data_IF_164920324300
#
_entry.id   IF_164920324300
#
_cell.length_a   1.000
_cell.length_b   1.000
_cell.length_c   1.000
_cell.angle_alpha   90.00
_cell.angle_beta   90.00
_cell.angle_gamma   90.00
#
_symmetry.space_group_name_H-M   'P 1'
#
loop_
_entity.id
_entity.type
_entity.pdbx_description
1 polymer ?
#
# COMPACT_ATOMS: atom_id res chain seq x y z
N UNK A 1 14.14 -13.54 9.68
CA UNK A 1 12.96 -12.71 8.90
C UNK A 1 13.19 -11.31 9.16
N UNK A 2 12.42 -10.32 7.86
CA UNK A 2 13.16 -9.26 8.54
C UNK A 2 11.20 -9.01 8.04
N UNK A 3 10.48 -8.15 9.46
CA UNK A 3 9.53 -7.49 9.04
C UNK A 3 9.55 -6.02 8.18
N UNK A 4 8.31 -5.88 7.24
CA UNK A 4 7.99 -4.66 7.28
C UNK A 4 8.02 -3.19 7.75
N UNK A 5 8.69 -2.72 7.27
CA UNK A 5 9.02 -1.14 7.74
C UNK A 5 7.73 -0.72 8.49
N UNK A 6 6.77 -0.22 7.66
CA UNK A 6 5.31 -0.36 8.25
C UNK A 6 4.35 -1.20 9.20
N UNK A 7 4.57 -2.39 9.03
CA UNK A 7 4.80 -3.67 10.12
C UNK A 7 4.57 -2.85 11.27
N UNK A 8 6.15 -2.78 11.73
CA UNK A 8 6.85 -1.93 12.64
C UNK A 8 6.53 -0.78 13.23
N UNK A 9 6.16 -0.38 12.33
CA UNK A 9 5.98 1.49 12.89
C UNK A 9 4.11 0.62 13.59
N UNK A 10 3.37 0.36 12.64
CA UNK A 10 1.82 -0.19 13.17
C UNK A 10 1.89 -0.54 14.60
N UNK A 11 2.86 -1.52 15.03
CA UNK A 11 3.17 -2.23 16.04
C UNK A 11 3.26 -1.08 17.27
N UNK A 12 4.47 -0.08 16.88
CA UNK A 12 4.67 0.89 17.61
C UNK A 12 3.85 1.79 17.77
N UNK A 13 3.05 2.45 16.88
CA UNK A 13 1.67 3.38 17.21
C UNK A 13 0.60 2.92 17.95
N UNK A 14 0.52 1.05 17.98
CA UNK A 14 -0.90 0.66 18.82
C UNK A 14 -0.32 -0.44 19.88
N UNK A 15 0.37 -0.89 20.23
CA UNK A 15 0.70 -1.62 21.41
C UNK A 15 1.75 -0.46 22.49
N UNK A 16 1.77 -1.09 23.92
CA UNK A 16 2.59 -0.42 24.61
C UNK A 16 4.11 -0.71 24.69
N UNK A 17 4.83 0.12 24.86
CA UNK A 17 6.59 -0.21 24.57
C UNK A 17 6.70 -1.34 25.10
N UNK A 18 6.52 -1.80 26.12
CA UNK A 18 6.75 -3.01 27.12
C UNK A 18 6.31 -3.93 26.68
N UNK A 19 5.41 -4.05 25.78
CA UNK A 19 4.76 -4.98 24.74
C UNK A 19 5.27 -5.27 23.13
N UNK A 20 5.65 -3.89 22.86
CA UNK A 20 6.21 -4.09 21.34
C UNK A 20 7.45 -4.98 20.94
N UNK A 21 8.40 -5.23 21.62
CA UNK A 21 9.22 -6.32 21.28
C UNK A 21 9.05 -7.82 21.60
N UNK A 22 7.59 -7.77 22.35
CA UNK A 22 7.13 -9.23 22.97
C UNK A 22 6.27 -9.31 21.38
N UNK A 23 5.68 -8.74 20.86
CA UNK A 23 5.03 -8.52 19.56
C UNK A 23 5.57 -8.79 18.27
N UNK A 24 6.93 -7.82 17.91
CA UNK A 24 7.70 -8.09 16.97
C UNK A 24 8.59 -9.97 17.21
N UNK A 25 8.70 -9.94 18.29
CA UNK A 25 9.14 -11.45 18.44
C UNK A 25 8.37 -12.35 18.14
N UNK A 26 7.19 -12.49 18.91
CA UNK A 26 5.45 -13.37 18.26
C UNK A 26 5.45 -13.44 16.92
N UNK A 27 5.45 -12.30 15.85
CA UNK A 27 5.48 -12.07 15.02
C UNK A 27 6.84 -12.84 13.70
N UNK A 28 7.79 -12.73 14.30
CA UNK A 28 9.07 -13.14 13.56
C UNK A 28 9.07 -14.63 13.51
N UNK A 29 8.51 -15.28 15.12
CA UNK A 29 8.59 -16.78 15.19
C UNK A 29 6.94 -17.24 14.68
N UNK A 30 6.29 -16.43 14.34
CA UNK A 30 4.95 -17.23 13.40
C UNK A 30 5.72 -17.07 11.98
N UNK A 31 6.60 -16.42 11.59
CA UNK A 31 7.06 -16.70 10.35
C UNK A 31 5.80 -15.79 9.26
N UNK A 32 4.99 -15.50 9.73
CA UNK A 32 4.12 -14.60 8.85
C UNK A 32 4.56 -13.03 8.45
N UNK A 33 4.83 -12.99 7.04
CA UNK A 33 5.06 -11.30 6.77
C UNK A 33 4.00 -10.98 5.72
N UNK A 34 4.09 -9.79 5.29
CA UNK A 34 3.17 -9.45 3.90
C UNK A 34 1.69 -8.56 4.62
N UNK A 35 0.92 -9.00 3.63
CA UNK A 35 -0.37 -9.55 3.87
C UNK A 35 -0.83 -10.33 5.08
N UNK A 36 -0.78 -11.12 5.48
CA UNK A 36 -1.01 -12.46 6.92
C UNK A 36 -0.48 -11.33 7.69
N UNK A 37 0.66 -10.93 8.31
CA UNK A 37 1.25 -9.89 9.43
C UNK A 37 0.62 -8.45 9.28
N UNK A 38 0.05 -8.03 8.47
CA UNK A 38 -0.45 -6.88 8.52
C UNK A 38 -1.81 -7.24 8.87
N UNK A 39 -2.58 -8.30 8.55
CA UNK A 39 -3.67 -8.43 9.13
C UNK A 39 -4.48 -8.91 10.36
N UNK A 40 -3.01 -9.52 10.99
CA UNK A 40 -2.71 -9.99 12.46
C UNK A 40 -2.85 -9.07 13.24
N UNK A 41 -1.78 -8.14 12.67
CA UNK A 41 -1.44 -6.77 13.76
C UNK A 41 -2.60 -5.45 13.25
N UNK A 42 -3.53 -5.76 12.45
CA UNK A 42 -4.92 -4.87 12.36
C UNK A 42 -5.70 -5.29 13.52
N UNK A 43 -5.76 -6.45 13.22
CA UNK A 43 -7.28 -7.11 14.04
C UNK A 43 -6.70 -7.31 15.19
N UNK A 44 -5.48 -7.46 16.08
CA UNK A 44 -5.10 -7.19 17.39
C UNK A 44 -5.74 -6.30 18.00
N UNK A 45 -5.59 -5.08 17.51
CA UNK A 45 -6.08 -3.64 18.02
C UNK A 45 -5.14 -3.24 19.08
N UNK A 46 -3.63 -3.93 18.73
CA UNK A 46 -3.16 -3.49 20.26
C UNK A 46 -3.44 -4.56 21.58
N UNK A 47 -3.77 -5.29 21.23
CA UNK A 47 -4.32 -6.31 22.31
C UNK A 47 -3.07 -7.77 22.01
N UNK A 48 -2.16 -8.01 22.91
CA UNK A 48 -1.58 -9.31 23.12
C UNK A 48 -2.36 -10.71 22.84
N UNK A 49 -3.93 -10.78 23.37
CA UNK A 49 -4.29 -12.19 23.58
C UNK A 49 -4.72 -12.29 21.94
N UNK A 50 -5.53 -10.91 21.54
CA UNK A 50 -5.89 -11.14 20.45
C UNK A 50 -4.62 -11.38 19.24
N UNK A 51 -3.83 -10.71 19.44
CA UNK A 51 -2.45 -10.83 18.55
C UNK A 51 -2.11 -12.37 19.03
N UNK A 52 -2.29 -13.00 19.48
CA UNK A 52 -1.68 -14.50 19.73
C UNK A 52 -3.06 -15.29 19.23
N UNK A 53 -3.96 -14.99 19.27
CA UNK A 53 -5.35 -15.61 18.75
C UNK A 53 -4.99 -15.41 17.36
N UNK A 54 -4.76 -14.39 16.75
CA UNK A 54 -4.70 -13.73 14.89
C UNK A 54 -3.91 -14.84 14.49
N UNK A 55 -2.15 -15.06 15.41
CA UNK A 55 -1.19 -16.03 15.15
C UNK A 55 -1.60 -17.03 15.05
N UNK A 56 -2.43 -17.92 15.91
CA UNK A 56 -3.07 -19.19 16.14
C UNK A 56 -3.86 -19.93 14.27
N UNK A 57 -4.85 -18.50 14.54
CA UNK A 57 -5.64 -18.74 13.19
C UNK A 57 -5.09 -18.39 11.93
N UNK A 58 -3.67 -17.65 12.07
CA UNK A 58 -3.10 -17.66 10.93
C UNK A 58 -2.34 -18.63 10.91
N UNK A 59 -1.70 -19.47 11.57
CA UNK A 59 -1.11 -20.98 11.35
C UNK A 59 -1.74 -22.13 10.97
N UNK A 60 -3.38 -21.57 11.43
CA UNK A 60 -4.26 -23.05 10.67
C UNK A 60 -4.46 -22.71 9.48
N UNK A 61 -5.01 -21.34 8.87
CA UNK A 61 -5.63 -20.98 7.70
C UNK A 61 -5.20 -19.32 7.54
N UNK A 62 -3.99 -18.94 6.89
CA UNK A 62 -4.09 -17.49 6.68
C UNK A 62 -5.07 -16.60 6.11
N UNK A 63 -5.91 -17.00 5.45
CA UNK A 63 -7.46 -16.72 4.97
C UNK A 63 -8.33 -15.87 5.79
N UNK A 64 -7.81 -16.76 7.14
CA UNK A 64 -8.87 -16.25 8.38
C UNK A 64 -8.63 -14.98 9.02
N UNK A 65 -7.29 -14.94 9.04
CA UNK A 65 -6.56 -13.69 9.23
C UNK A 65 -7.00 -13.02 8.55
N UNK A 66 -7.17 -12.85 7.18
CA UNK A 66 -6.71 -12.07 6.32
C UNK A 66 -8.44 -11.54 5.99
N UNK A 67 -9.80 -12.51 6.41
CA UNK A 67 -10.85 -12.29 6.39
C UNK A 67 -10.94 -11.00 8.06
N UNK A 68 -10.81 -11.39 8.84
CA UNK A 68 -10.44 -10.83 9.96
C UNK A 68 -10.16 -9.47 9.92
N UNK A 69 -8.98 -9.02 9.45
CA UNK A 69 -8.21 -8.13 8.82
C UNK A 69 -8.96 -7.01 7.96
N UNK A 70 -9.11 -7.41 7.05
CA UNK A 70 -9.86 -7.31 5.66
C UNK A 70 -11.24 -6.49 5.32
N UNK A 71 -12.34 -7.74 5.93
CA UNK A 71 -13.47 -7.68 5.52
C UNK A 71 -14.71 -7.51 6.54
N UNK A 72 -15.54 -7.06 6.39
CA UNK A 72 -16.88 -6.75 7.79
C UNK A 72 -17.42 -7.99 7.41
N UNK A 73 -18.30 -8.46 8.29
CA UNK A 73 -19.52 -9.33 8.41
C UNK A 73 -20.39 -9.67 7.50
N UNK A 74 -20.49 -8.91 6.55
CA UNK A 74 -20.99 -9.21 5.37
C UNK A 74 -19.72 -9.86 4.37
N UNK A 75 -18.82 -9.82 4.53
CA UNK A 75 -18.21 -9.85 3.55
C UNK A 75 -17.54 -9.00 2.64
N UNK A 76 -17.64 -7.67 2.67
CA UNK A 76 -17.75 -6.91 1.98
C UNK A 76 -16.03 -6.58 2.50
N UNK A 77 -14.93 -5.86 1.57
CA UNK A 77 -13.88 -5.56 1.67
C UNK A 77 -13.30 -4.43 1.94
N UNK A 78 -13.22 -3.82 3.35
CA UNK A 78 -13.22 -2.77 3.87
C UNK A 78 -11.32 -2.48 3.50
N UNK A 79 -10.96 -2.91 3.41
CA UNK A 79 -9.26 -2.84 3.28
C UNK A 79 -8.48 -3.20 2.36
N UNK A 80 -7.31 -2.98 2.11
CA UNK A 80 -6.31 -3.85 0.94
C UNK A 80 -4.91 -3.55 2.04
N UNK A 81 -4.73 -4.84 2.79
CA UNK A 81 -3.57 -4.63 3.67
C UNK A 81 -2.47 -5.74 2.90
N UNK A 82 -2.83 -6.32 1.34
CA UNK A 82 -1.70 -6.12 0.75
C UNK A 82 -0.57 -6.30 0.74
N UNK A 83 0.00 -4.58 0.61
CA UNK A 83 0.99 -4.18 0.72
C UNK A 83 1.17 -3.16 1.08
N UNK A 84 0.34 -2.16 2.24
CA UNK A 84 0.24 -1.09 3.12
C UNK A 84 -0.50 -1.13 4.12
N UNK A 85 -0.61 -0.80 5.38
CA UNK A 85 -1.61 0.09 5.75
C UNK A 85 -2.38 0.91 5.64
N UNK A 86 -1.90 2.09 4.35
CA UNK A 86 -2.03 2.92 4.01
C UNK A 86 -3.84 3.00 3.18
N UNK A 87 -3.86 1.64 2.55
CA UNK A 87 -4.96 1.65 1.84
C UNK A 87 -5.93 0.83 2.72
N UNK A 88 -6.78 1.41 3.82
CA UNK A 88 -7.54 1.01 4.98
C UNK A 88 -8.85 1.01 4.69
N UNK A 89 -9.31 1.95 3.68
CA UNK A 89 -10.52 2.11 2.91
C UNK A 89 -11.05 2.00 1.58
N UNK A 90 -12.31 1.42 0.98
CA UNK A 90 -12.62 1.66 -0.35
C UNK A 90 -12.40 2.45 -1.39
N UNK A 91 -11.62 3.85 -1.00
CA UNK A 91 -11.99 4.64 -1.74
C UNK A 91 -10.42 5.18 -2.13
N UNK A 92 -9.46 4.32 -1.29
CA UNK A 92 -7.89 4.19 -1.32
C UNK A 92 -7.61 3.03 -2.28
N UNK A 93 -8.97 1.94 -2.51
CA UNK A 93 -8.54 0.61 -3.56
C UNK A 93 -7.89 1.12 -4.76
N UNK A 94 -7.92 2.14 -5.43
CA UNK A 94 -7.73 2.31 -7.11
C UNK A 94 -6.31 2.23 -6.51
N UNK A 95 -5.17 2.62 -5.44
CA UNK A 95 -3.70 2.42 -6.01
C UNK A 95 -3.51 0.81 -5.76
N UNK A 96 -3.95 -0.17 -5.26
CA UNK A 96 -3.83 -1.74 -4.85
C UNK A 96 -3.11 -2.43 -5.47
N UNK A 97 -3.53 -2.27 -6.84
CA UNK A 97 -2.67 -3.34 -7.54
C UNK A 97 -1.41 -2.55 -7.79
N UNK A 98 -1.40 -1.61 -7.80
CA UNK A 98 0.16 -0.57 -8.06
C UNK A 98 0.76 -0.79 -7.12
N UNK A 99 0.59 -0.36 -5.74
CA UNK A 99 1.02 -0.45 -4.71
C UNK A 99 1.92 -2.19 -4.52
N UNK A 100 0.96 -3.54 -5.09
CA UNK A 100 1.42 -4.40 -4.95
C UNK A 100 2.41 -4.88 -5.83
N UNK A 101 2.47 -3.94 -7.26
CA UNK A 101 3.96 -4.47 -7.87
C UNK A 101 4.87 -3.83 -7.51
N UNK A 102 4.73 -2.47 -7.14
CA UNK A 102 6.00 -1.54 -6.57
C UNK A 102 6.79 -1.99 -5.06
N UNK A 103 5.87 -2.86 -4.50
CA UNK A 103 6.68 -3.60 -3.06
C UNK A 103 7.14 -4.39 -3.09
N UNK A 104 6.76 -5.36 -4.23
CA UNK A 104 7.72 -6.60 -5.16
C UNK A 104 9.31 -5.75 -5.03
N UNK A 105 9.31 -4.86 -5.62
CA UNK A 105 10.33 -3.88 -5.94
C UNK A 105 11.42 -3.17 -5.21
N UNK A 106 10.65 -2.87 -3.49
CA UNK A 106 11.31 -2.47 -2.59
C UNK A 106 10.85 -1.07 -2.56
N UNK A 107 9.37 -0.95 -3.39
CA UNK A 107 9.29 0.83 -2.77
C UNK A 107 8.15 0.27 -1.91
N UNK A 108 8.06 1.07 -0.63
CA UNK A 108 6.86 1.41 0.56
C UNK A 108 6.06 2.40 0.22
N UNK A 109 4.55 2.22 -0.01
CA UNK A 109 3.64 3.32 0.12
C UNK A 109 3.82 4.19 1.40
N UNK A 110 4.28 5.56 0.77
CA UNK A 110 4.49 6.46 2.44
C UNK A 110 3.20 7.66 2.10
N UNK A 111 2.43 7.84 1.57
CA UNK A 111 1.47 8.80 1.28
C UNK A 111 0.10 8.46 0.01
N UNK A 112 -1.02 8.64 0.69
CA UNK A 112 -2.37 8.46 -0.33
C UNK A 112 -2.82 10.21 -0.36
N UNK A 113 -2.67 11.21 -1.28
CA UNK A 113 -3.68 12.52 -0.55
C UNK A 113 -4.90 12.54 -1.93
N UNK A 114 -6.21 12.31 -2.11
CA UNK A 114 -7.25 12.45 -2.64
C UNK A 114 -7.52 14.28 -2.56
N UNK A 115 -7.71 15.07 -3.51
CA UNK A 115 -8.05 16.53 -3.87
C UNK A 115 -8.86 16.96 -4.86
N UNK A 116 -9.97 17.69 -4.69
CA UNK A 116 -10.97 18.00 -5.92
C UNK A 116 -10.49 19.16 -6.25
N UNK A 117 -9.80 19.28 -7.40
CA UNK A 117 -9.62 20.83 -8.26
C UNK A 117 -10.39 20.91 -9.24
N UNK A 118 -10.49 22.04 -9.51
CA UNK A 118 -11.14 22.64 -10.84
C UNK A 118 -10.90 21.68 -12.26
N UNK A 119 -11.94 21.45 -13.21
CA UNK A 119 -11.37 20.88 -14.15
C UNK A 119 -10.98 21.66 -15.15
N UNK A 120 -11.13 23.09 -15.25
CA UNK A 120 -10.48 23.78 -15.72
C UNK A 120 -10.47 25.07 -15.13
N UNK A 121 -9.31 26.60 -15.53
CA UNK A 121 -10.13 27.87 -15.06
C UNK A 121 -10.95 28.45 -15.30
N UNK A 122 -11.56 27.84 -16.55
CA UNK A 122 -13.22 28.82 -16.99
C UNK A 122 -14.29 27.93 -16.77
N UNK A 123 -14.15 26.79 -16.07
CA UNK A 123 -14.97 26.00 -15.23
C UNK A 123 -14.83 25.55 -14.11
N UNK A 124 -15.33 26.61 -12.93
CA UNK A 124 -14.83 26.20 -11.84
C UNK A 124 -15.75 25.72 -10.82
N UNK A 125 -16.89 25.13 -11.43
CA UNK A 125 -18.20 24.81 -11.21
C UNK A 125 -18.10 22.98 -11.22
N UNK A 126 -17.32 22.80 -12.25
CA UNK A 126 -16.83 21.55 -12.59
C UNK A 126 -16.06 20.94 -11.67
N UNK A 127 -15.73 19.80 -10.78
CA UNK A 127 -14.51 19.47 -10.01
C UNK A 127 -13.66 18.23 -10.82
N UNK A 128 -12.80 18.03 -10.51
CA UNK A 128 -12.21 16.35 -11.35
C UNK A 128 -11.56 16.38 -9.90
N UNK A 129 -11.74 15.04 -9.49
CA UNK A 129 -10.74 13.73 -8.15
C UNK A 129 -9.56 14.08 -8.97
N UNK A 130 -8.46 14.32 -8.13
CA UNK A 130 -7.12 13.90 -8.64
C UNK A 130 -6.75 13.22 -7.31
N UNK A 131 -6.01 11.75 -7.46
CA UNK A 131 -5.98 11.35 -6.39
C UNK A 131 -4.11 10.97 -6.56
N UNK A 132 -3.63 10.95 -5.88
CA UNK A 132 -1.63 10.58 -5.78
C UNK A 132 -1.13 9.95 -4.82
N UNK A 133 -0.31 8.75 -5.05
CA UNK A 133 0.09 7.99 -3.71
C UNK A 133 1.85 8.34 -4.57
N UNK A 134 2.70 8.69 -3.13
CA UNK A 134 3.69 8.31 -3.23
C UNK A 134 4.14 7.32 -2.40
N UNK A 135 5.54 6.94 -3.24
CA UNK A 135 6.24 5.91 -2.50
C UNK A 135 7.62 5.94 -2.49
N UNK A 136 8.01 5.31 -1.28
CA UNK A 136 10.07 5.77 -1.00
C UNK A 136 10.45 4.35 -1.64
N UNK A 137 11.12 4.16 -2.14
CA UNK A 137 12.00 2.91 -2.55
C UNK A 137 12.91 3.52 -1.89
N UNK A 138 14.49 2.64 -1.99
CA UNK A 138 15.75 2.72 -1.74
C UNK A 138 16.54 3.77 -1.72
N UNK A 139 16.92 4.59 -3.27
CA UNK A 139 17.37 5.39 -3.41
C UNK A 139 16.57 6.57 -3.96
N UNK A 140 15.28 6.48 -4.15
CA UNK A 140 14.82 7.53 -4.40
C UNK A 140 12.78 7.62 -4.30
N UNK A 141 12.25 8.32 -4.81
CA UNK A 141 10.47 8.52 -4.90
C UNK A 141 9.92 8.58 -5.90
N UNK A 142 8.56 7.60 -6.29
CA UNK A 142 7.78 7.76 -6.97
C UNK A 142 6.63 8.35 -6.54
N UNK A 143 6.23 8.93 -7.15
CA UNK A 143 4.28 10.09 -7.64
C UNK A 143 4.09 9.42 -8.57
N UNK A 144 2.69 8.60 -7.95
CA UNK A 144 1.83 8.11 -9.05
C UNK A 144 0.26 8.89 -8.74
N UNK A 145 -0.12 9.59 -9.82
CA UNK A 145 -1.19 10.32 -9.98
C UNK A 145 -2.38 9.55 -11.02
N UNK A 146 -3.16 9.62 -9.95
CA UNK A 146 -4.20 9.13 -10.75
C UNK A 146 -5.19 10.08 -10.65
N UNK A 147 -5.98 11.03 -12.54
CA UNK A 147 -7.01 11.79 -12.59
C UNK A 147 -7.82 11.50 -13.86
N UNK A 148 -8.64 11.11 -13.46
CA UNK A 148 -10.47 11.03 -14.25
C UNK A 148 -9.77 9.67 -14.84
N UNK A 149 -9.57 8.75 -13.59
CA UNK A 149 -9.27 7.04 -14.48
C UNK A 149 -8.13 7.13 -15.26
N UNK A 150 -7.45 7.97 -15.58
CA UNK A 150 -6.11 8.21 -16.57
C UNK A 150 -4.65 8.44 -15.21
N UNK A 151 -3.64 7.53 -15.58
CA UNK A 151 -2.67 7.49 -14.83
C UNK A 151 -1.30 7.39 -15.66
N UNK A 152 -0.44 8.13 -14.53
CA UNK A 152 0.67 8.66 -14.81
C UNK A 152 1.57 8.71 -13.64
N UNK A 153 3.07 8.78 -14.11
CA UNK A 153 4.29 8.93 -12.95
C UNK A 153 4.51 10.57 -13.04
N UNK A 154 4.39 10.99 -11.82
CA UNK A 154 5.20 12.35 -11.73
C UNK A 154 6.28 12.46 -11.22
N UNK A 155 7.30 13.64 -11.90
CA UNK A 155 8.73 13.03 -11.86
C UNK A 155 9.93 13.98 -13.45
N UNK A 156 10.59 14.04 -13.29
CA UNK A 156 11.34 14.57 -14.26
C UNK A 156 11.66 14.36 -15.83
N UNK A 157 10.61 15.15 -16.30
CA UNK A 157 10.33 14.50 -17.99
C UNK A 157 11.12 13.67 -18.64
N UNK A 158 12.25 13.92 -18.93
CA UNK A 158 13.61 13.92 -19.76
C UNK A 158 13.97 12.06 -19.44
N UNK A 159 13.81 11.97 -17.46
CA UNK A 159 13.72 10.63 -17.22
C UNK A 159 13.23 9.72 -17.85
N UNK A 160 11.42 10.13 -17.61
CA UNK A 160 10.16 9.44 -18.08
C UNK A 160 10.33 9.30 -19.41
N UNK A 161 10.64 9.96 -20.26
CA UNK A 161 10.68 10.07 -21.92
C UNK A 161 12.01 8.18 -21.87
N UNK A 162 13.22 8.41 -21.52
CA UNK A 162 14.09 7.29 -21.53
C UNK A 162 13.15 6.00 -21.43
N UNK A 163 12.41 6.03 -20.53
CA UNK A 163 11.39 4.93 -20.34
C UNK A 163 10.34 4.77 -20.76
N UNK A 164 9.46 5.73 -21.71
CA UNK A 164 8.21 5.66 -22.17
C UNK A 164 7.20 5.91 -21.15
N UNK A 165 7.65 6.29 -19.96
CA UNK A 165 6.96 6.90 -19.35
C UNK A 165 5.95 8.20 -19.12
N UNK A 166 6.59 8.78 -19.54
CA UNK A 166 6.20 10.77 -19.58
C UNK A 166 5.03 10.74 -20.62
N UNK A 167 3.76 9.61 -20.59
CA UNK A 167 2.29 9.87 -21.58
C UNK A 167 1.97 9.27 -20.28
N UNK A 168 0.24 9.79 -20.50
CA UNK A 168 -1.01 9.33 -19.84
C UNK A 168 -1.26 8.11 -20.42
N UNK A 169 -1.65 6.98 -19.26
CA UNK A 169 -1.90 6.02 -19.85
C UNK A 169 -3.84 6.08 -19.17
N UNK A 170 -4.47 5.39 -20.09
CA UNK A 170 -6.15 5.53 -20.11
C UNK A 170 -6.53 3.76 -19.26
N UNK A 171 -5.58 2.47 -19.03
CA UNK A 171 -5.88 2.12 -18.48
C UNK A 171 -4.91 1.09 -17.83
N UNK A 172 -5.33 0.80 -16.41
CA UNK A 172 -4.69 0.48 -15.25
C UNK A 172 -3.83 -0.62 -15.36
N UNK A 173 -4.52 -1.19 -16.64
CA UNK A 173 -3.36 -2.81 -16.56
C UNK A 173 -2.27 -1.87 -17.49
N UNK A 174 -2.48 -1.85 -18.40
CA UNK A 174 -1.10 -1.33 -19.81
C UNK A 174 -0.25 -0.34 -18.76
N UNK A 175 -0.74 0.59 -17.49
CA UNK A 175 0.18 1.36 -16.69
C UNK A 175 0.96 0.02 -15.95
N UNK A 176 0.35 -0.80 -15.16
CA UNK A 176 1.54 -1.72 -14.73
C UNK A 176 2.28 -2.75 -14.58
N UNK A 177 1.88 -2.89 -16.25
CA UNK A 177 3.08 -3.67 -17.03
C UNK A 177 4.40 -2.93 -17.27
N UNK A 178 4.11 -1.34 -17.53
CA UNK A 178 4.89 -0.25 -18.23
C UNK A 178 5.69 -0.33 -16.57
N UNK A 179 5.13 0.43 -15.78
CA UNK A 179 5.54 0.87 -14.39
C UNK A 179 6.44 -0.78 -14.18
N UNK A 180 6.01 -1.93 -14.20
CA UNK A 180 7.46 -2.69 -13.98
C UNK A 180 8.27 -3.21 -14.65
N UNK A 181 8.15 -2.45 -15.60
CA UNK A 181 9.64 -2.46 -16.76
C UNK A 181 10.18 -1.34 -16.24
N UNK A 182 9.64 -0.12 -15.85
CA UNK A 182 10.35 0.99 -15.35
C UNK A 182 11.25 0.91 -14.49
N UNK A 183 10.46 0.28 -13.41
CA UNK A 183 10.91 0.20 -11.90
C UNK A 183 12.32 -1.13 -12.08
N UNK A 184 12.15 -1.90 -12.70
CA UNK A 184 13.37 -3.37 -13.48
C UNK A 184 14.59 -2.47 -14.12
N UNK A 185 14.68 -1.74 -14.66
CA UNK A 185 15.62 -0.58 -15.62
C UNK A 185 16.26 0.63 -14.60
N UNK A 186 15.09 0.80 -14.12
CA UNK A 186 16.01 1.94 -13.22
C UNK A 186 16.92 1.42 -12.30
N UNK A 187 18.36 2.17 -12.81
CA UNK A 187 19.27 1.81 -12.23
C UNK A 187 19.56 2.16 -10.31
N UNK A 188 20.32 1.16 -9.63
CA UNK A 188 20.01 2.51 -8.26
C UNK A 188 20.69 3.57 -8.50
N UNK A 189 19.93 4.52 -8.42
CA UNK A 189 20.40 6.28 -8.60
C UNK A 189 21.28 6.46 -7.82
#
# INVERSE_FOLDING_TARGET
MSLEPDISERIQSEFTPEDQAHVLNMLKQSRHTGRVARCIVFAAQGSLDKLSSMIELANLDPRDAIMAGEYDANRDRLRDLGSSFLIDSPEKFWISQVANQTAQRNFSLIEIKQQRVPASADDPATSILVRTAIFQGPHDRLTIENKNRTWRIVGEETRLKRFFMDRVFHHEKEFIENLGSYLTVRPNA
#
